data_IF_500954771845
#
_entry.id   IF_500954771845
#
_cell.length_a   1.000
_cell.length_b   1.000
_cell.length_c   1.000
_cell.angle_alpha   90.00
_cell.angle_beta   90.00
_cell.angle_gamma   90.00
#
_symmetry.space_group_name_H-M   'P 1'
#
loop_
_entity.id
_entity.type
_entity.pdbx_description
1 polymer ?
#
# COMPACT_ATOMS: atom_id res chain seq x y z
N UNK A 1 -17.54 5.52 -11.71
CA UNK A 1 -17.49 5.69 -13.52
C UNK A 1 -17.24 4.00 -13.65
N UNK A 2 -17.03 2.98 -13.52
CA UNK A 2 -17.13 1.32 -13.92
C UNK A 2 -18.61 1.26 -14.09
N UNK A 3 -19.18 1.36 -12.94
CA UNK A 3 -20.81 1.37 -13.34
C UNK A 3 -21.32 1.57 -14.87
N UNK A 4 -21.06 3.04 -15.03
CA UNK A 4 -21.45 3.96 -16.19
C UNK A 4 -21.14 3.28 -17.28
N UNK A 5 -20.02 2.82 -17.60
CA UNK A 5 -19.38 2.15 -18.80
C UNK A 5 -20.30 0.42 -18.96
N UNK A 6 -20.05 -0.45 -17.94
CA UNK A 6 -20.47 -1.30 -18.06
C UNK A 6 -22.15 -1.75 -18.13
N UNK A 7 -22.69 -0.20 -17.87
CA UNK A 7 -24.65 -0.46 -18.29
C UNK A 7 -24.41 -0.27 -20.00
N UNK A 8 -23.47 0.28 -20.46
CA UNK A 8 -23.79 0.84 -22.06
C UNK A 8 -22.68 -0.80 -22.61
N UNK A 9 -22.50 -1.28 -22.20
CA UNK A 9 -21.67 -2.68 -22.87
C UNK A 9 -22.69 -3.95 -23.16
N UNK A 10 -23.84 -4.04 -22.21
CA UNK A 10 -24.88 -4.81 -21.51
C UNK A 10 -26.00 -4.54 -23.15
N UNK A 11 -25.90 -3.50 -23.54
CA UNK A 11 -26.81 -3.76 -24.27
C UNK A 11 -25.85 -2.93 -25.76
N UNK A 12 -24.94 -3.35 -25.90
CA UNK A 12 -23.90 -3.10 -27.31
C UNK A 12 -24.05 -4.39 -27.89
N UNK A 13 -24.57 -4.66 -29.14
CA UNK A 13 -24.80 -5.67 -29.38
C UNK A 13 -23.78 -6.39 -30.13
N UNK A 14 -22.91 -5.61 -30.58
CA UNK A 14 -21.51 -6.02 -30.63
C UNK A 14 -21.24 -7.42 -29.62
N UNK A 15 -20.97 -6.76 -28.46
CA UNK A 15 -21.30 -7.56 -27.04
C UNK A 15 -21.78 -9.00 -27.19
N UNK A 16 -22.95 -8.48 -27.23
CA UNK A 16 -24.17 -9.79 -26.87
C UNK A 16 -23.89 -10.86 -28.28
N UNK A 17 -23.23 -10.47 -29.79
CA UNK A 17 -23.07 -11.34 -30.35
C UNK A 17 -21.64 -12.29 -29.87
N UNK A 18 -20.75 -11.37 -29.05
CA UNK A 18 -19.06 -11.80 -29.48
C UNK A 18 -19.57 -12.89 -27.87
N UNK A 19 -20.73 -12.56 -26.86
CA UNK A 19 -21.10 -13.56 -25.51
C UNK A 19 -21.51 -14.30 -26.59
N UNK A 20 -22.98 -14.56 -27.11
CA UNK A 20 -23.78 -15.52 -27.28
C UNK A 20 -22.59 -16.83 -28.00
N UNK A 21 -21.79 -16.35 -28.88
CA UNK A 21 -21.26 -17.53 -29.84
C UNK A 21 -19.78 -18.25 -28.99
N UNK A 22 -19.52 -17.08 -28.17
CA UNK A 22 -18.08 -17.46 -26.88
C UNK A 22 -16.89 -17.10 -27.99
N UNK A 23 -17.10 -18.18 -29.61
CA UNK A 23 -15.55 -17.86 -29.78
C UNK A 23 -16.40 -17.01 -31.82
N UNK A 24 -15.90 -16.90 -32.14
CA UNK A 24 -16.03 -15.77 -33.36
C UNK A 24 -14.93 -15.03 -34.16
N UNK A 25 -15.53 -14.75 -35.11
CA UNK A 25 -14.82 -13.70 -36.11
C UNK A 25 -14.75 -12.58 -36.43
N UNK A 26 -13.69 -11.61 -36.62
CA UNK A 26 -14.32 -9.92 -37.16
C UNK A 26 -15.58 -10.08 -38.45
N UNK A 27 -15.56 -10.88 -39.54
CA UNK A 27 -16.47 -11.07 -40.57
C UNK A 27 -18.12 -11.62 -40.28
N UNK A 28 -17.46 -12.62 -39.26
CA UNK A 28 -19.36 -13.31 -38.80
C UNK A 28 -19.96 -12.15 -37.95
N UNK A 29 -19.39 -11.69 -36.94
CA UNK A 29 -20.01 -10.15 -35.88
C UNK A 29 -20.40 -9.60 -36.65
N UNK A 30 -19.73 -8.78 -38.11
CA UNK A 30 -20.28 -7.82 -38.69
C UNK A 30 -21.27 -8.19 -39.72
N UNK A 31 -21.31 -9.72 -40.45
CA UNK A 31 -22.38 -10.01 -41.87
C UNK A 31 -23.08 -10.25 -40.61
N UNK A 32 -23.93 -10.74 -39.47
CA UNK A 32 -24.68 -11.03 -38.46
C UNK A 32 -25.05 -9.71 -38.44
N UNK A 33 -24.57 -8.72 -38.02
CA UNK A 33 -25.18 -7.30 -37.74
C UNK A 33 -25.69 -6.39 -38.90
N UNK A 34 -25.35 -6.76 -40.15
CA UNK A 34 -25.58 -6.20 -41.22
C UNK A 34 -26.99 -7.15 -41.77
N UNK A 35 -26.93 -7.86 -41.17
CA UNK A 35 -28.52 -9.29 -41.27
C UNK A 35 -29.67 -8.77 -40.60
N UNK A 36 -29.02 -8.29 -39.35
CA UNK A 36 -29.95 -8.04 -38.08
C UNK A 36 -30.64 -6.62 -38.97
N UNK A 37 -29.82 -5.53 -39.46
CA UNK A 37 -29.95 -4.29 -39.28
C UNK A 37 -30.84 -4.23 -40.88
N UNK A 38 -30.46 -5.21 -41.59
CA UNK A 38 -31.53 -5.18 -43.27
C UNK A 38 -32.57 -5.77 -43.07
N UNK A 39 -33.07 -6.58 -41.82
CA UNK A 39 -33.85 -7.47 -41.76
C UNK A 39 -35.15 -6.09 -40.65
N UNK A 40 -34.72 -5.08 -40.24
CA UNK A 40 -35.67 -4.23 -39.83
C UNK A 40 -36.45 -3.37 -40.50
N UNK A 41 -37.40 -3.75 -40.91
CA UNK A 41 -38.58 -3.35 -42.32
C UNK A 41 -38.44 -1.66 -42.13
N UNK A 42 -37.70 -1.05 -43.26
CA UNK A 42 -37.94 0.23 -43.82
C UNK A 42 -37.93 0.16 -45.07
N UNK A 43 -39.37 0.61 -45.64
CA UNK A 43 -39.92 -0.18 -46.66
C UNK A 43 -39.68 1.10 -47.70
N UNK A 44 -38.37 2.09 -47.76
CA UNK A 44 -38.41 3.09 -49.04
C UNK A 44 -36.79 3.58 -49.06
N UNK A 45 -36.64 2.74 -49.02
CA UNK A 45 -34.89 3.73 -50.10
C UNK A 45 -34.16 2.85 -51.28
N UNK A 46 -32.69 4.10 -51.90
CA UNK A 46 -33.05 3.56 -52.98
C UNK A 46 -31.75 2.79 -53.36
N UNK A 47 -31.31 2.09 -54.80
CA UNK A 47 -30.31 1.00 -54.80
C UNK A 47 -29.41 0.61 -54.37
N UNK A 48 -28.72 2.31 -54.00
CA UNK A 48 -27.26 2.36 -53.46
C UNK A 48 -26.82 2.50 -51.83
N UNK A 49 -28.38 2.58 -50.99
CA UNK A 49 -27.86 2.44 -49.77
C UNK A 49 -27.57 1.27 -48.96
N UNK A 50 -28.43 0.29 -49.07
CA UNK A 50 -27.59 -0.72 -48.41
C UNK A 50 -26.06 -0.96 -48.43
N UNK A 51 -25.51 -0.86 -49.49
CA UNK A 51 -23.99 -1.33 -49.65
C UNK A 51 -23.27 -0.03 -49.08
N UNK A 52 -23.64 1.00 -48.39
CA UNK A 52 -23.49 2.00 -47.36
C UNK A 52 -23.47 1.85 -45.94
N UNK A 53 -24.55 1.27 -45.87
CA UNK A 53 -25.12 0.71 -44.25
C UNK A 53 -23.96 -0.42 -44.12
N UNK A 54 -23.65 -1.13 -44.93
CA UNK A 54 -22.52 -2.62 -44.60
C UNK A 54 -21.35 -1.81 -44.35
N UNK A 55 -20.78 -0.66 -45.49
CA UNK A 55 -19.43 -0.37 -44.88
C UNK A 55 -19.40 0.11 -43.48
N UNK A 56 -20.50 0.95 -43.20
CA UNK A 56 -20.72 1.49 -41.78
C UNK A 56 -20.76 0.65 -40.89
N UNK A 57 -21.01 -0.25 -40.74
CA UNK A 57 -21.77 -1.19 -39.71
C UNK A 57 -20.44 -2.26 -39.33
N UNK A 58 -19.47 -2.40 -40.75
CA UNK A 58 -18.42 -2.80 -40.49
C UNK A 58 -17.10 -1.81 -39.70
N UNK A 59 -17.70 -0.45 -40.51
CA UNK A 59 -16.29 0.42 -39.56
C UNK A 59 -16.50 0.19 -37.89
N UNK A 60 -18.07 0.49 -37.63
CA UNK A 60 -17.86 0.45 -36.36
C UNK A 60 -18.03 -0.78 -35.25
N UNK A 61 -17.77 -1.76 -35.75
CA UNK A 61 -17.58 -3.31 -35.84
C UNK A 61 -16.43 -3.39 -34.85
N UNK A 62 -15.56 -2.53 -35.75
CA UNK A 62 -13.86 -2.27 -35.64
C UNK A 62 -14.00 -1.56 -34.64
N UNK A 63 -14.18 -0.40 -34.22
CA UNK A 63 -14.55 0.53 -32.84
C UNK A 63 -15.01 -0.30 -31.76
N UNK A 64 -15.78 -1.09 -31.44
CA UNK A 64 -16.56 -1.69 -31.03
C UNK A 64 -15.10 -3.03 -30.11
N UNK A 65 -15.07 -3.60 -31.00
CA UNK A 65 -14.22 -4.94 -30.89
C UNK A 65 -12.69 -4.37 -30.14
N UNK A 66 -12.20 -3.25 -30.41
CA UNK A 66 -10.78 -2.64 -30.09
C UNK A 66 -11.05 -2.17 -28.57
N UNK A 67 -12.31 -1.15 -28.39
CA UNK A 67 -12.26 -0.92 -27.16
C UNK A 67 -12.68 -2.12 -26.18
N UNK A 68 -13.83 -3.04 -26.08
CA UNK A 68 -13.61 -4.39 -25.54
C UNK A 68 -12.38 -5.60 -25.54
N UNK A 69 -11.89 -5.05 -26.51
CA UNK A 69 -10.30 -5.62 -26.24
C UNK A 69 -9.44 -5.19 -25.02
N UNK A 70 -9.63 -3.83 -25.02
CA UNK A 70 -8.88 -2.86 -24.40
C UNK A 70 -9.31 -3.08 -23.08
N UNK A 71 -10.36 -3.08 -23.14
CA UNK A 71 -11.39 -3.30 -21.41
C UNK A 71 -11.34 -4.76 -20.63
N UNK A 72 -10.50 -5.38 -21.82
CA UNK A 72 -9.99 -6.94 -21.50
C UNK A 72 -11.39 -8.30 -21.59
N UNK A 73 -12.43 -7.79 -22.08
CA UNK A 73 -13.17 -8.33 -22.19
C UNK A 73 -13.50 -9.97 -23.32
N UNK A 74 -12.97 -9.34 -24.02
CA UNK A 74 -12.61 -10.49 -25.04
C UNK A 74 -11.10 -10.28 -25.28
N UNK A 75 -11.09 -11.70 -25.90
CA UNK A 75 -9.31 -11.77 -26.73
C UNK A 75 -9.55 -12.10 -27.72
N UNK A 76 -8.69 -11.37 -28.62
CA UNK A 76 -8.38 -11.80 -30.17
C UNK A 76 -7.19 -12.61 -30.82
N UNK A 77 -7.09 -13.38 -30.80
CA UNK A 77 -5.65 -14.14 -31.70
C UNK A 77 -5.73 -14.65 -32.93
N UNK A 78 -5.29 -13.29 -33.46
CA UNK A 78 -5.49 -13.69 -35.82
C UNK A 78 -6.58 -13.03 -35.66
N UNK A 79 -7.18 -14.24 -36.13
CA UNK A 79 -8.57 -13.96 -36.67
C UNK A 79 -10.39 -14.16 -35.58
N UNK A 80 -8.87 -14.52 -34.56
CA UNK A 80 -10.39 -15.48 -33.54
C UNK A 80 -10.65 -14.55 -32.41
N UNK A 81 -11.79 -14.66 -32.14
CA UNK A 81 -12.22 -13.38 -31.11
C UNK A 81 -12.93 -14.37 -30.45
N UNK A 82 -12.67 -14.32 -29.01
CA UNK A 82 -12.93 -15.32 -28.04
C UNK A 82 -13.70 -14.62 -26.64
N UNK A 83 -14.83 -14.73 -26.09
CA UNK A 83 -15.18 -13.85 -25.21
C UNK A 83 -14.82 -14.45 -23.93
N UNK A 84 -13.97 -13.34 -23.00
CA UNK A 84 -13.50 -13.82 -21.71
C UNK A 84 -14.62 -13.51 -20.77
N UNK A 85 -15.46 -12.33 -20.84
CA UNK A 85 -16.54 -12.17 -19.77
C UNK A 85 -16.29 -10.83 -19.15
N UNK A 86 -17.88 -9.86 -18.85
CA UNK A 86 -17.63 -8.68 -18.07
C UNK A 86 -16.47 -8.65 -16.85
N UNK A 87 -16.08 -7.37 -16.88
CA UNK A 87 -15.14 -7.62 -15.58
C UNK A 87 -16.33 -7.57 -14.32
N UNK A 88 -16.81 -8.71 -13.94
CA UNK A 88 -17.53 -8.82 -12.71
C UNK A 88 -16.37 -8.58 -11.88
N UNK A 89 -16.78 -8.27 -10.56
CA UNK A 89 -16.12 -8.42 -9.66
C UNK A 89 -15.40 -9.67 -9.06
N UNK A 90 -14.61 -10.49 -9.63
CA UNK A 90 -13.56 -11.33 -9.72
C UNK A 90 -13.03 -12.18 -7.93
N UNK A 91 -13.71 -13.19 -8.21
CA UNK A 91 -13.15 -13.40 -6.24
C UNK A 91 -12.17 -13.54 -5.76
N UNK A 92 -11.29 -13.69 -7.22
CA UNK A 92 -9.64 -13.06 -7.14
C UNK A 92 -9.02 -12.07 -6.89
N UNK A 93 -10.06 -10.73 -7.30
CA UNK A 93 -9.55 -9.45 -7.12
C UNK A 93 -10.02 -9.26 -5.99
N UNK A 94 -10.73 -9.56 -5.08
CA UNK A 94 -11.01 -9.56 -3.82
C UNK A 94 -10.26 -10.08 -2.88
N UNK A 95 -9.64 -11.07 -2.96
CA UNK A 95 -8.74 -11.74 -2.11
C UNK A 95 -7.28 -10.65 -1.71
N UNK A 96 -6.67 -10.70 -3.47
CA UNK A 96 -5.96 -9.61 -3.26
C UNK A 96 -6.19 -8.14 -3.10
N UNK A 97 -6.90 -7.39 -3.27
CA UNK A 97 -7.21 -6.21 -2.48
C UNK A 97 -7.73 -6.88 -0.84
N UNK A 98 -8.01 -7.45 -0.50
CA UNK A 98 -7.67 -7.65 0.87
C UNK A 98 -6.50 -8.03 1.49
N UNK A 99 -5.75 -8.87 1.08
CA UNK A 99 -4.29 -9.09 0.94
C UNK A 99 -3.41 -7.85 1.27
N UNK A 100 -4.00 -6.64 -0.16
CA UNK A 100 -3.37 -5.54 -0.08
C UNK A 100 -3.70 -4.39 1.28
N UNK A 101 -5.17 -4.82 1.73
CA UNK A 101 -5.21 -4.05 2.68
C UNK A 101 -5.13 -4.60 3.54
N UNK A 102 -4.71 -5.40 4.33
CA UNK A 102 -3.82 -6.15 5.20
C UNK A 102 -2.45 -5.77 5.12
N UNK A 103 -1.87 -5.59 4.23
CA UNK A 103 -0.34 -5.07 3.95
C UNK A 103 -0.38 -3.70 4.80
N UNK A 104 -1.11 -2.63 4.28
CA UNK A 104 -1.67 -1.30 4.11
C UNK A 104 -1.63 -1.21 5.77
N UNK A 105 -2.43 -2.07 6.40
CA UNK A 105 -3.10 -1.92 7.85
C UNK A 105 -1.28 -2.04 8.65
N UNK A 106 -1.09 -3.17 7.71
CA UNK A 106 0.27 -3.23 8.52
C UNK A 106 1.34 -2.38 9.09
N UNK A 107 1.38 -1.39 7.46
CA UNK A 107 2.48 -0.49 7.29
C UNK A 107 1.94 0.71 8.41
N UNK A 108 0.66 0.88 8.47
CA UNK A 108 -0.07 2.39 8.86
C UNK A 108 0.32 1.57 10.49
N UNK A 109 -0.33 0.48 10.80
CA UNK A 109 0.29 0.48 12.59
C UNK A 109 1.78 0.38 12.99
N UNK A 110 3.00 0.11 12.23
CA UNK A 110 4.30 0.15 12.19
C UNK A 110 4.31 1.86 12.19
N UNK A 111 3.95 2.53 11.51
CA UNK A 111 3.93 4.17 11.53
C UNK A 111 3.62 4.68 12.53
N UNK A 112 2.61 4.11 13.30
CA UNK A 112 1.58 5.13 14.46
C UNK A 112 2.62 4.57 15.63
N UNK A 113 2.86 3.21 15.62
CA UNK A 113 3.65 2.93 16.37
C UNK A 113 5.00 3.63 16.82
N UNK A 114 5.94 4.27 15.43
CA UNK A 114 6.89 4.48 15.51
C UNK A 114 6.75 5.71 15.79
N UNK A 115 5.81 6.70 15.03
CA UNK A 115 5.57 8.22 15.45
C UNK A 115 5.04 8.38 16.93
N UNK A 116 4.22 7.13 17.87
CA UNK A 116 4.34 7.60 18.98
C UNK A 116 5.48 7.25 19.98
N UNK A 117 6.52 6.45 19.71
CA UNK A 117 7.89 6.45 20.07
C UNK A 117 8.38 7.59 20.23
N UNK A 118 8.30 8.15 18.84
CA UNK A 118 9.39 9.14 18.57
C UNK A 118 9.07 10.77 19.06
N UNK A 119 7.36 10.87 19.62
CA UNK A 119 6.82 11.84 20.44
C UNK A 119 7.01 11.79 22.12
N UNK A 120 7.37 10.21 22.26
CA UNK A 120 7.54 10.10 23.95
C UNK A 120 8.79 10.41 23.93
N UNK A 121 9.91 10.48 23.00
CA UNK A 121 11.01 10.52 22.67
C UNK A 121 11.26 12.36 23.14
N UNK A 122 10.62 12.86 22.58
CA UNK A 122 10.95 14.48 22.21
C UNK A 122 10.22 15.03 23.32
N UNK A 123 8.83 14.69 24.51
CA UNK A 123 8.80 14.56 25.15
C UNK A 123 9.37 14.61 26.81
N UNK A 124 10.35 13.27 26.06
CA UNK A 124 11.30 12.95 27.72
C UNK A 124 12.34 14.19 27.75
N UNK A 125 13.12 14.76 26.42
CA UNK A 125 14.24 15.79 25.97
C UNK A 125 13.43 16.63 26.45
N UNK A 126 12.16 17.22 26.01
CA UNK A 126 11.77 18.38 26.80
C UNK A 126 11.82 18.42 28.43
N UNK A 127 11.30 17.43 28.95
CA UNK A 127 10.93 17.57 30.76
C UNK A 127 12.81 17.45 31.01
N UNK A 128 13.44 16.51 30.87
CA UNK A 128 14.94 16.52 30.78
C UNK A 128 15.62 17.94 30.53
N UNK A 129 15.38 18.86 29.67
CA UNK A 129 15.96 20.07 29.71
C UNK A 129 15.53 21.29 30.74
N UNK A 130 13.77 21.17 30.85
CA UNK A 130 13.33 22.06 31.88
C UNK A 130 13.70 21.91 32.90
N UNK A 131 13.65 20.46 33.88
CA UNK A 131 14.18 19.82 34.77
C UNK A 131 15.57 20.84 34.93
N UNK A 132 16.44 20.09 34.17
CA UNK A 132 18.09 20.61 34.37
C UNK A 132 18.17 22.29 34.46
N UNK A 133 16.96 23.10 33.62
CA UNK A 133 17.08 24.50 33.36
C UNK A 133 16.92 24.81 35.21
N UNK A 134 15.92 24.25 35.91
CA UNK A 134 15.12 24.27 37.15
C UNK A 134 16.49 23.99 37.82
N UNK A 135 16.94 22.87 38.25
CA UNK A 135 17.89 22.88 38.45
C UNK A 135 19.41 23.83 38.59
N UNK A 136 19.69 24.03 37.23
CA UNK A 136 21.14 25.28 37.50
C UNK A 136 20.10 25.99 38.23
N UNK A 137 19.23 26.93 38.06
CA UNK A 137 18.60 28.19 38.36
C UNK A 137 18.14 27.55 40.26
N UNK A 138 18.58 26.95 40.57
CA UNK A 138 18.34 26.38 41.79
C UNK A 138 19.58 26.68 42.52
N UNK A 139 20.74 26.65 41.68
CA UNK A 139 22.21 26.09 42.05
C UNK A 139 22.43 24.62 42.77
N UNK A 140 21.80 23.52 42.39
CA UNK A 140 21.74 22.36 42.52
C UNK A 140 22.32 21.84 41.70
N UNK A 141 22.68 21.90 40.62
CA UNK A 141 23.26 21.31 39.48
C UNK A 141 24.18 20.21 39.78
N UNK A 142 24.26 19.20 39.93
CA UNK A 142 24.94 17.98 40.08
C UNK A 142 26.68 17.94 39.75
N UNK A 143 27.40 17.67 40.71
CA UNK A 143 28.92 17.49 40.66
C UNK A 143 29.10 16.95 39.14
N UNK A 144 28.46 15.63 38.35
CA UNK A 144 28.64 14.79 37.65
C UNK A 144 27.52 15.23 36.49
N UNK A 145 28.02 15.11 35.44
CA UNK A 145 27.06 15.05 34.09
C UNK A 145 27.50 14.15 33.12
N UNK A 146 26.58 13.57 32.42
CA UNK A 146 26.60 12.70 31.21
C UNK A 146 25.46 13.18 29.81
N UNK A 147 26.47 13.69 28.83
CA UNK A 147 26.20 14.03 27.96
C UNK A 147 25.65 13.23 26.97
N UNK A 148 24.18 13.67 26.34
CA UNK A 148 23.52 12.89 25.11
C UNK A 148 24.56 13.36 23.56
N UNK A 149 24.73 12.14 22.60
CA UNK A 149 24.00 11.25 22.71
C UNK A 149 25.08 9.95 23.89
N UNK A 150 24.83 8.59 24.69
CA UNK A 150 25.35 7.96 25.19
C UNK A 150 24.70 6.63 25.35
N UNK A 151 25.08 5.62 25.35
CA UNK A 151 24.68 4.11 25.49
C UNK A 151 25.10 4.01 27.17
N UNK A 152 24.21 2.98 27.87
CA UNK A 152 24.37 2.43 28.98
C UNK A 152 24.53 1.02 29.19
N UNK A 153 25.63 0.99 29.73
CA UNK A 153 25.95 -1.20 29.79
C UNK A 153 25.47 -1.45 31.42
N UNK A 154 24.64 -2.00 31.56
CA UNK A 154 23.87 -2.34 33.00
C UNK A 154 24.12 -3.89 33.43
N UNK A 155 24.93 -4.20 34.44
CA UNK A 155 25.25 -5.56 34.66
C UNK A 155 24.58 -5.28 36.46
N UNK A 156 24.80 -6.54 36.93
CA UNK A 156 24.83 -6.79 38.33
C UNK A 156 26.05 -6.22 39.01
N UNK A 157 25.37 -5.56 40.37
CA UNK A 157 26.63 -4.99 41.20
C UNK A 157 28.00 -5.54 41.33
N UNK A 158 27.95 -6.80 41.80
CA UNK A 158 29.08 -7.53 41.88
C UNK A 158 29.34 -8.42 40.92
N UNK A 159 29.36 -7.56 39.68
CA UNK A 159 29.59 -7.75 38.33
C UNK A 159 31.48 -7.73 38.36
N UNK A 160 32.45 -8.59 37.96
CA UNK A 160 33.75 -8.22 37.47
C UNK A 160 33.73 -8.30 35.82
N UNK A 161 33.74 -6.84 35.30
CA UNK A 161 34.02 -6.72 33.60
C UNK A 161 35.76 -6.03 33.73
N UNK A 162 35.68 -6.85 32.98
CA UNK A 162 37.40 -6.69 32.19
C UNK A 162 37.06 -5.62 31.13
N UNK A 163 38.58 -4.48 30.77
CA UNK A 163 37.74 -3.45 30.02
C UNK A 163 38.83 -3.31 29.16
N UNK A 164 39.21 -3.64 28.04
CA UNK A 164 40.34 -3.40 26.94
C UNK A 164 40.10 -2.08 25.96
N UNK A 165 40.89 -1.21 26.48
CA UNK A 165 40.89 -0.10 25.34
C UNK A 165 41.65 0.02 24.37
N UNK A 166 41.78 0.20 22.60
CA UNK A 166 42.62 0.34 22.09
C UNK A 166 43.13 1.62 21.83
N UNK A 167 44.66 1.51 21.50
CA UNK A 167 45.37 2.90 21.76
C UNK A 167 44.61 4.05 21.35
N UNK A 168 43.92 3.67 20.07
CA UNK A 168 43.15 5.00 19.14
C UNK A 168 42.25 5.87 19.59
N UNK A 169 41.50 4.57 21.08
CA UNK A 169 40.09 5.05 21.45
C UNK A 169 39.11 4.70 21.14
N UNK A 170 39.20 4.01 19.46
CA UNK A 170 38.09 3.29 18.62
C UNK A 170 37.12 2.31 19.36
N UNK A 171 37.93 1.45 19.44
CA UNK A 171 37.31 0.25 20.23
C UNK A 171 37.84 -0.11 21.82
N UNK A 172 36.57 -0.25 22.50
CA UNK A 172 36.45 -0.99 23.85
C UNK A 172 35.71 -2.54 23.86
N UNK A 173 36.81 -2.88 24.21
CA UNK A 173 36.29 -4.64 24.80
C UNK A 173 36.16 -4.85 25.96
N UNK A 174 34.74 -5.67 25.95
CA UNK A 174 34.46 -5.56 27.60
C UNK A 174 34.28 -6.95 27.89
N UNK A 175 34.82 -7.54 28.23
CA UNK A 175 34.41 -9.20 28.76
C UNK A 175 33.86 -9.34 30.32
N UNK A 176 32.38 -9.86 30.72
CA UNK A 176 31.92 -9.91 31.73
C UNK A 176 31.93 -11.32 32.72
N UNK A 177 32.57 -11.78 31.51
CA UNK A 177 32.86 -13.24 32.79
C UNK A 177 32.01 -14.19 33.14
N UNK A 178 30.99 -13.82 31.29
CA UNK A 178 29.75 -15.14 31.31
C UNK A 178 28.77 -13.80 32.43
N UNK A 179 29.29 -13.30 32.67
CA UNK A 179 27.91 -12.40 34.03
C UNK A 179 26.92 -11.63 32.74
N UNK A 180 25.35 -12.06 33.15
CA UNK A 180 24.65 -10.79 32.11
C UNK A 180 24.91 -9.60 32.32
N UNK A 181 24.39 -8.77 31.00
CA UNK A 181 24.82 -7.47 30.99
C UNK A 181 23.35 -6.83 30.40
N UNK A 182 22.61 -5.76 30.16
CA UNK A 182 21.60 -5.10 29.64
C UNK A 182 22.47 -3.71 28.66
N UNK A 183 21.82 -3.57 27.85
CA UNK A 183 22.07 -2.70 26.97
C UNK A 183 21.28 -1.24 26.63
N UNK A 184 21.01 0.17 27.38
CA UNK A 184 20.16 0.67 27.22
C UNK A 184 20.71 1.95 26.28
N UNK A 185 20.05 2.55 25.10
CA UNK A 185 20.13 3.33 24.92
C UNK A 185 19.85 5.29 25.71
N UNK A 186 20.07 5.97 24.86
CA UNK A 186 19.78 7.34 25.80
C UNK A 186 18.40 7.62 25.76
N UNK A 187 17.61 6.73 24.52
CA UNK A 187 16.21 6.99 24.47
C UNK A 187 15.33 6.15 25.68
N UNK A 188 16.02 4.90 26.15
CA UNK A 188 15.06 4.15 27.17
C UNK A 188 15.74 4.78 28.27
N UNK A 189 16.79 5.44 28.66
CA UNK A 189 17.10 5.41 29.56
C UNK A 189 16.39 6.93 30.30
N UNK A 190 16.32 8.11 29.37
CA UNK A 190 15.20 8.78 29.27
C UNK A 190 13.65 8.88 29.87
N UNK A 191 13.27 7.68 28.50
CA UNK A 191 11.45 7.49 29.13
C UNK A 191 11.62 6.95 30.41
N UNK A 192 12.71 6.13 31.14
CA UNK A 192 12.89 5.76 32.46
C UNK A 192 12.71 6.67 33.13
N UNK A 193 13.46 7.15 32.86
CA UNK A 193 13.90 8.57 33.85
C UNK A 193 12.12 9.35 34.34
N UNK A 194 11.41 9.77 33.08
CA UNK A 194 10.16 10.30 33.16
C UNK A 194 9.69 9.77 33.89
N UNK A 195 9.64 8.43 33.83
CA UNK A 195 8.13 7.45 34.33
C UNK A 195 8.34 7.72 36.13
N UNK A 196 9.39 7.71 36.63
CA UNK A 196 10.18 7.12 38.17
C UNK A 196 9.58 8.29 38.69
N UNK A 197 9.95 9.69 38.02
CA UNK A 197 9.39 10.75 38.36
C UNK A 197 7.86 11.01 38.52
N UNK A 198 7.40 10.62 37.45
CA UNK A 198 5.82 10.40 38.02
C UNK A 198 5.12 9.47 39.17
N UNK A 199 6.16 8.45 39.36
CA UNK A 199 5.63 7.70 40.80
C UNK A 199 6.32 8.35 41.95
N UNK A 200 7.16 9.05 41.62
CA UNK A 200 7.28 10.23 42.59
C UNK A 200 6.19 11.18 43.26
N UNK A 201 5.66 11.52 42.50
CA UNK A 201 4.72 12.85 42.57
C UNK A 201 3.82 12.24 43.14
N UNK A 202 3.07 11.13 42.66
CA UNK A 202 2.31 10.32 43.32
C UNK A 202 1.62 9.74 44.75
N UNK A 203 3.22 10.05 45.17
CA UNK A 203 3.23 8.83 46.44
C UNK A 203 3.55 10.27 47.96
N UNK A 204 3.45 11.42 47.01
CA UNK A 204 3.54 12.56 48.59
C UNK A 204 1.96 13.40 48.21
#
# INVERSE_FOLDING_TARGET
MLNFHLCLLENDPVCGIVESKGRTTYNEVADELVAEFSNTDFPHVSSDQPQYDEKNIRRRVYDALNVLMAMGIILKDKKSIQWKGLPSSDVGNVADLKAEGTRIRGRIERKVAYLHELQTQVAGLYNLVSRNEQLSQEKKAPHRVVALPFILVQTRPHATVELEISENMQVVHFDFNSTPFELHDDAYVVKTLSSQEQRTARTQ
#
